data_IF_805673305328
#
_entry.id   IF_805673305328
#
_cell.length_a   1.000
_cell.length_b   1.000
_cell.length_c   1.000
_cell.angle_alpha   90.00
_cell.angle_beta   90.00
_cell.angle_gamma   90.00
#
_symmetry.space_group_name_H-M   'P 1'
#
loop_
_entity.id
_entity.type
_entity.pdbx_description
1 polymer ?
#
# COMPACT_ATOMS: atom_id res chain seq x y z
N UNK A 1 -16.30 -11.18 9.45
CA UNK A 1 -14.45 -11.98 10.48
C UNK A 1 -14.60 -11.17 12.39
N UNK A 2 -14.64 -12.20 12.26
CA UNK A 2 -15.06 -12.12 14.34
C UNK A 2 -13.30 -11.46 14.19
N UNK A 3 -13.22 -11.35 15.68
CA UNK A 3 -11.98 -10.62 16.03
C UNK A 3 -10.97 -11.54 16.44
N UNK A 4 -10.67 -12.95 16.62
CA UNK A 4 -9.82 -13.64 17.07
C UNK A 4 -8.92 -14.46 15.58
N UNK A 5 -10.08 -14.31 14.37
CA UNK A 5 -9.53 -14.43 13.35
C UNK A 5 -8.98 -13.06 12.67
N UNK A 6 -9.36 -12.09 13.01
CA UNK A 6 -8.33 -10.78 12.53
C UNK A 6 -6.94 -10.69 13.41
N UNK A 7 -6.94 -10.90 14.63
CA UNK A 7 -5.82 -10.81 15.25
C UNK A 7 -4.71 -12.04 14.70
N UNK A 8 -5.00 -13.52 14.42
CA UNK A 8 -4.74 -14.45 14.01
C UNK A 8 -4.14 -14.04 12.77
N UNK A 9 -5.30 -13.20 11.86
CA UNK A 9 -4.35 -12.99 10.29
C UNK A 9 -3.62 -11.96 10.62
N UNK A 10 -3.36 -10.83 11.26
CA UNK A 10 -2.26 -10.02 11.91
C UNK A 10 -1.18 -10.94 12.24
N UNK A 11 -0.81 -11.60 13.07
CA UNK A 11 -0.04 -12.55 13.32
C UNK A 11 0.51 -13.22 12.18
N UNK A 12 0.03 -13.87 11.62
CA UNK A 12 0.23 -15.44 10.43
C UNK A 12 1.30 -14.17 9.95
N UNK A 13 0.74 -12.88 8.89
CA UNK A 13 1.46 -12.21 8.19
C UNK A 13 2.54 -11.24 8.45
N UNK A 14 2.46 -11.05 10.23
CA UNK A 14 3.66 -10.59 10.06
C UNK A 14 4.63 -11.27 11.13
N UNK A 15 4.29 -12.85 11.11
CA UNK A 15 5.38 -13.80 11.06
C UNK A 15 6.10 -13.69 10.02
N UNK A 16 7.78 -13.94 10.81
CA UNK A 16 8.84 -13.99 10.04
C UNK A 16 9.06 -14.86 8.91
N UNK A 17 9.51 -14.56 7.75
CA UNK A 17 9.16 -15.57 6.33
C UNK A 17 7.47 -15.96 6.54
N UNK A 18 6.67 -15.33 6.66
CA UNK A 18 5.14 -15.39 6.07
C UNK A 18 5.46 -14.76 5.47
N UNK A 19 5.48 -14.29 3.74
CA UNK A 19 4.58 -13.33 2.89
C UNK A 19 3.52 -13.83 2.49
N UNK A 20 2.39 -12.45 1.41
CA UNK A 20 1.35 -12.82 0.89
C UNK A 20 1.21 -14.46 1.12
N UNK A 21 1.88 -14.86 -0.10
CA UNK A 21 2.02 -16.36 -1.11
C UNK A 21 1.89 -17.44 0.40
N UNK A 22 2.96 -17.24 1.34
CA UNK A 22 2.80 -18.05 2.05
C UNK A 22 1.42 -18.19 2.89
N UNK A 23 1.36 -17.21 3.25
CA UNK A 23 0.16 -16.80 4.09
C UNK A 23 -1.43 -17.67 3.16
N UNK A 24 -1.21 -17.04 2.41
CA UNK A 24 -2.58 -17.51 1.38
C UNK A 24 -2.50 -19.12 1.00
N UNK A 25 -1.45 -19.64 1.17
CA UNK A 25 -1.26 -21.36 1.64
C UNK A 25 -1.80 -21.82 2.69
N UNK A 26 -1.14 -20.98 3.86
CA UNK A 26 -1.70 -21.84 5.33
C UNK A 26 -2.78 -21.46 5.26
N UNK A 27 -3.46 -20.32 5.07
CA UNK A 27 -5.19 -20.53 4.99
C UNK A 27 -5.93 -21.34 4.06
N UNK A 28 -5.42 -21.71 2.92
CA UNK A 28 -6.22 -22.56 2.36
C UNK A 28 -5.91 -23.70 2.93
N UNK A 29 -4.43 -24.11 3.48
CA UNK A 29 -4.38 -25.64 4.05
C UNK A 29 -4.74 -25.57 5.61
N UNK A 30 -5.23 -24.82 6.23
CA UNK A 30 -6.05 -24.75 7.56
C UNK A 30 -7.43 -24.39 7.37
N UNK A 31 -7.50 -23.60 6.52
CA UNK A 31 -9.13 -23.21 6.65
C UNK A 31 -9.13 -21.85 7.58
N UNK A 32 -8.48 -21.28 8.24
CA UNK A 32 -8.53 -20.28 9.09
C UNK A 32 -6.76 -19.67 9.77
N UNK A 33 -6.84 -18.52 9.86
CA UNK A 33 -5.23 -18.05 10.75
C UNK A 33 -5.04 -18.79 11.85
N UNK A 34 -6.42 -18.93 12.70
CA UNK A 34 -6.41 -19.55 14.23
C UNK A 34 -5.67 -20.63 13.98
N UNK A 35 -5.96 -21.32 13.09
CA UNK A 35 -5.76 -22.82 12.97
C UNK A 35 -4.12 -22.96 12.45
N UNK A 36 -4.18 -22.11 11.24
CA UNK A 36 -2.40 -22.00 10.67
C UNK A 36 -1.67 -21.55 11.64
N UNK A 37 -1.97 -20.37 12.34
CA UNK A 37 -0.95 -19.75 13.80
C UNK A 37 -0.82 -20.85 14.48
N UNK A 38 -1.56 -21.59 15.53
CA UNK A 38 -1.59 -23.01 16.16
C UNK A 38 -0.48 -24.44 15.31
N UNK A 39 -0.36 -24.46 13.83
CA UNK A 39 0.40 -25.13 13.17
C UNK A 39 1.97 -24.66 13.01
N UNK A 40 2.02 -23.32 13.28
CA UNK A 40 3.34 -23.15 12.86
C UNK A 40 4.78 -23.61 13.89
N UNK A 41 4.20 -24.02 14.79
CA UNK A 41 5.42 -24.51 15.96
C UNK A 41 6.04 -25.97 15.13
N UNK A 42 4.44 -26.92 14.64
CA UNK A 42 5.23 -28.14 14.22
C UNK A 42 6.21 -27.71 12.81
N UNK A 43 5.02 -26.81 12.19
CA UNK A 43 5.96 -26.96 10.52
C UNK A 43 7.36 -26.26 10.67
N UNK A 44 7.63 -25.51 12.19
CA UNK A 44 8.83 -25.09 12.37
C UNK A 44 9.67 -26.15 12.38
N UNK A 45 9.28 -26.94 13.44
CA UNK A 45 10.18 -28.77 13.70
C UNK A 45 10.44 -28.81 12.69
N UNK A 46 9.64 -29.36 11.97
CA UNK A 46 9.35 -30.15 10.22
C UNK A 46 10.90 -29.71 9.37
N UNK A 47 10.49 -28.58 9.23
CA UNK A 47 11.54 -27.73 7.95
C UNK A 47 12.30 -26.79 7.96
N UNK A 48 13.43 -27.18 9.41
CA UNK A 48 14.47 -26.30 9.82
C UNK A 48 14.24 -25.19 9.97
N UNK A 49 13.71 -24.98 9.79
CA UNK A 49 13.32 -23.27 9.57
C UNK A 49 12.87 -22.57 10.86
N UNK A 50 13.71 -21.79 11.82
CA UNK A 50 12.79 -21.12 13.28
C UNK A 50 12.01 -20.26 12.67
N UNK A 51 10.73 -20.42 12.78
CA UNK A 51 9.21 -19.56 12.85
C UNK A 51 8.73 -18.81 13.90
N UNK A 52 9.43 -17.45 14.22
CA UNK A 52 8.62 -17.51 15.77
C UNK A 52 7.38 -16.68 15.14
N UNK A 53 6.04 -17.22 15.78
CA UNK A 53 5.03 -16.26 15.31
C UNK A 53 5.03 -15.35 16.26
N UNK A 54 4.35 -13.78 15.52
CA UNK A 54 4.05 -12.53 16.17
C UNK A 54 3.58 -12.59 17.47
N UNK A 55 3.65 -11.69 18.32
CA UNK A 55 2.86 -11.64 19.39
C UNK A 55 1.67 -11.49 19.55
N UNK A 56 0.56 -11.76 20.12
CA UNK A 56 -1.32 -11.22 20.25
C UNK A 56 -1.02 -9.60 20.68
N UNK A 57 -0.15 -8.96 21.53
CA UNK A 57 0.06 -7.49 22.00
C UNK A 57 0.74 -6.99 20.65
N UNK A 58 1.67 -7.34 20.06
CA UNK A 58 1.77 -6.46 18.48
C UNK A 58 0.59 -6.55 17.87
N UNK A 59 -0.05 -7.68 17.68
CA UNK A 59 -1.33 -7.63 16.72
C UNK A 59 -2.33 -6.79 17.21
N UNK A 60 -2.53 -6.74 18.53
CA UNK A 60 -3.56 -5.89 19.22
C UNK A 60 -2.92 -4.05 19.03
N UNK A 61 -1.83 -3.93 19.05
CA UNK A 61 -0.88 -2.59 19.07
C UNK A 61 -1.27 -2.07 17.69
N UNK A 62 -1.30 -2.95 16.18
CA UNK A 62 -1.43 -2.77 15.27
C UNK A 62 -2.76 -2.24 14.88
N UNK A 63 -3.67 -3.02 15.17
CA UNK A 63 -5.00 -2.39 15.28
C UNK A 63 -5.47 -1.20 15.82
N UNK A 64 -4.77 -0.86 17.43
CA UNK A 64 -4.82 0.28 18.41
C UNK A 64 -3.79 1.35 17.34
N UNK A 65 -3.45 1.54 17.08
CA UNK A 65 -1.80 2.11 15.97
C UNK A 65 -2.89 2.65 14.43
N UNK A 66 -3.53 1.75 14.05
CA UNK A 66 -4.65 2.10 13.18
C UNK A 66 -5.94 2.94 13.33
N UNK A 67 -6.38 2.48 14.61
CA UNK A 67 -7.55 3.07 14.78
C UNK A 67 -7.10 4.97 15.48
N UNK A 68 -5.93 5.01 16.53
CA UNK A 68 -5.63 6.12 16.67
C UNK A 68 -4.98 6.90 15.43
N UNK A 69 -4.40 6.52 14.46
CA UNK A 69 -4.59 6.89 13.28
C UNK A 69 -5.70 7.57 12.39
N UNK A 70 -6.75 7.08 13.11
CA UNK A 70 -8.14 7.60 12.06
C UNK A 70 -7.79 6.60 10.85
N UNK A 71 -7.00 5.78 10.64
CA UNK A 71 -7.36 4.37 9.62
C UNK A 71 -7.68 2.89 9.85
N UNK A 72 -8.21 2.73 8.81
CA UNK A 72 -9.30 1.51 8.21
C UNK A 72 -8.40 0.20 7.76
N UNK A 73 -8.63 -0.63 8.80
CA UNK A 73 -7.68 -1.46 8.23
C UNK A 73 -8.69 -2.54 7.07
N UNK A 74 -8.09 -2.89 5.97
CA UNK A 74 -9.21 -3.46 4.79
C UNK A 74 -8.48 -5.32 4.49
N UNK A 75 -9.28 -6.06 4.06
CA UNK A 75 -8.71 -7.33 4.03
C UNK A 75 -8.93 -8.03 2.53
N UNK A 76 -7.68 -8.58 2.15
CA UNK A 76 -7.76 -8.99 1.01
C UNK A 76 -9.17 -9.78 0.18
N UNK A 77 -9.28 -10.56 1.52
CA UNK A 77 -11.06 -11.05 1.22
C UNK A 77 -12.10 -10.39 1.31
N UNK A 78 -11.96 -9.29 1.38
CA UNK A 78 -13.22 -8.21 1.90
C UNK A 78 -13.78 -7.43 0.44
N UNK A 79 -14.82 -7.56 0.51
CA UNK A 79 -15.40 -6.59 -0.13
C UNK A 79 -15.40 -5.58 -0.86
N UNK A 80 -14.59 -4.43 0.18
CA UNK A 80 -14.00 -3.18 0.64
C UNK A 80 -12.06 -3.18 -0.24
N UNK A 81 -11.93 -4.50 -0.51
CA UNK A 81 -10.48 -4.44 -0.88
C UNK A 81 -10.39 -4.90 -2.63
N UNK A 82 -9.48 -3.59 -3.34
CA UNK A 82 -9.50 -3.81 -4.64
C UNK A 82 -9.78 -5.11 -5.58
N UNK A 83 -10.29 -5.61 -6.13
CA UNK A 83 -10.39 -6.98 -6.71
C UNK A 83 -9.31 -7.31 -7.90
N UNK A 84 -8.66 -6.05 -8.46
CA UNK A 84 -7.51 -5.93 -9.26
C UNK A 84 -6.72 -6.33 -8.34
N UNK A 85 -6.24 -5.69 -7.31
CA UNK A 85 -5.23 -5.65 -6.65
C UNK A 85 -5.28 -7.10 -5.90
N UNK A 86 -6.22 -7.29 -5.53
CA UNK A 86 -6.51 -8.93 -4.88
C UNK A 86 -6.49 -9.88 -6.03
N UNK A 87 -5.74 -9.89 -7.36
CA UNK A 87 -5.71 -10.76 -8.49
C UNK A 87 -3.91 -11.30 -8.15
N UNK A 88 -3.12 -10.50 -7.79
CA UNK A 88 -1.93 -10.65 -7.50
C UNK A 88 -1.45 -11.37 -6.50
N UNK A 89 -0.21 -12.58 -6.85
CA UNK A 89 -0.28 -13.55 -5.83
C UNK A 89 0.72 -12.64 -4.46
N UNK A 90 1.67 -11.63 -4.48
CA UNK A 90 1.98 -11.15 -4.24
C UNK A 90 0.95 -9.45 -2.76
N UNK A 91 0.34 -9.76 -3.62
CA UNK A 91 -0.84 -8.92 -3.05
C UNK A 91 -0.97 -8.54 -1.56
N UNK A 92 -1.11 -7.81 -0.68
CA UNK A 92 -1.31 -7.15 0.35
C UNK A 92 -2.41 -7.73 1.24
N UNK A 93 -2.29 -8.62 2.30
CA UNK A 93 -3.25 -9.42 2.77
C UNK A 93 -4.18 -8.56 3.19
N UNK A 94 -3.40 -7.45 3.59
CA UNK A 94 -3.95 -6.29 4.73
C UNK A 94 -3.33 -5.00 4.10
N UNK A 95 -4.76 -3.94 3.79
CA UNK A 95 -3.93 -2.70 3.86
C UNK A 95 -4.43 -1.87 5.06
N UNK A 96 -3.69 -1.00 5.45
CA UNK A 96 -4.40 0.65 6.22
C UNK A 96 -4.80 1.64 5.07
N UNK A 97 -5.53 2.43 5.31
CA UNK A 97 -6.37 3.14 4.24
C UNK A 97 -6.88 4.40 5.35
N UNK A 98 -6.80 5.19 5.08
CA UNK A 98 -6.54 6.64 5.79
C UNK A 98 -7.78 7.59 4.65
N UNK A 99 -8.59 7.88 4.80
CA UNK A 99 -9.60 9.06 3.69
C UNK A 99 -10.62 8.87 3.33
N UNK A 100 -10.76 9.08 2.16
CA UNK A 100 -12.27 8.61 1.28
C UNK A 100 -12.02 7.23 0.96
N UNK A 101 -12.39 5.96 1.31
CA UNK A 101 -12.27 4.68 0.83
C UNK A 101 -13.15 4.40 -0.75
N UNK A 102 -14.24 4.84 -0.96
CA UNK A 102 -15.16 5.22 -1.91
C UNK A 102 -14.00 5.52 -3.47
N UNK A 103 -12.69 5.79 -3.65
CA UNK A 103 -12.07 6.00 -4.35
C UNK A 103 -11.77 4.67 -4.89
N UNK A 104 -11.34 3.71 -3.88
CA UNK A 104 -10.81 2.64 -4.48
C UNK A 104 -11.73 1.87 -5.44
N UNK A 105 -13.32 2.26 -5.83
CA UNK A 105 -13.82 1.50 -6.35
C UNK A 105 -14.42 2.36 -7.58
N UNK A 106 -13.10 3.41 -8.23
CA UNK A 106 -13.47 3.49 -9.53
C UNK A 106 -12.03 2.85 -10.15
N UNK A 107 -12.23 3.50 -11.68
CA UNK A 107 -10.81 3.04 -12.51
C UNK A 107 -9.81 3.82 -11.98
N UNK A 108 -8.80 3.41 -12.08
CA UNK A 108 -7.46 4.31 -11.19
C UNK A 108 -6.26 4.08 -12.62
N UNK A 109 -5.49 5.47 -12.45
CA UNK A 109 -4.32 5.54 -13.14
C UNK A 109 -3.50 6.23 -12.32
N UNK A 110 -1.74 5.16 -12.71
CA UNK A 110 -0.97 5.67 -11.73
C UNK A 110 0.04 7.18 -12.68
N UNK A 111 0.61 7.77 -12.24
CA UNK A 111 1.77 8.71 -12.57
C UNK A 111 2.78 8.80 -11.64
N UNK A 112 3.85 8.69 -12.22
CA UNK A 112 4.69 8.10 -11.30
C UNK A 112 6.04 9.02 -12.32
N UNK A 113 7.10 9.67 -11.20
CA UNK A 113 8.30 10.16 -12.29
C UNK A 113 9.08 10.18 -10.70
N UNK A 114 10.51 11.38 -11.23
CA UNK A 114 11.41 11.52 -10.59
C UNK A 114 11.50 12.56 -9.44
N UNK A 115 11.95 12.41 -8.20
CA UNK A 115 12.24 12.60 -6.82
C UNK A 115 12.50 14.02 -7.33
N UNK A 116 13.70 14.42 -8.10
CA UNK A 116 14.33 15.62 -8.65
C UNK A 116 14.01 16.16 -10.07
N UNK A 117 12.90 16.64 -9.76
CA UNK A 117 12.47 17.01 -11.65
C UNK A 117 12.86 18.16 -11.67
N UNK A 118 12.68 18.75 -13.08
CA UNK A 118 12.44 19.86 -13.49
C UNK A 118 11.45 20.82 -13.11
N UNK A 119 11.83 22.11 -13.04
CA UNK A 119 10.24 22.92 -12.32
C UNK A 119 9.15 23.04 -13.51
N UNK A 120 9.33 22.26 -15.12
CA UNK A 120 8.91 22.10 -15.99
C UNK A 120 7.80 20.74 -16.18
N UNK A 121 8.67 19.85 -15.35
CA UNK A 121 8.33 18.45 -15.61
C UNK A 121 7.19 18.28 -14.30
N UNK A 122 7.63 19.42 -13.22
CA UNK A 122 6.61 19.44 -11.99
C UNK A 122 5.24 20.27 -12.83
N UNK A 123 5.08 21.32 -13.34
CA UNK A 123 4.35 22.33 -13.47
C UNK A 123 3.33 20.53 -14.87
N UNK A 124 4.03 20.16 -15.91
CA UNK A 124 3.61 19.26 -16.55
C UNK A 124 2.96 18.11 -15.84
N UNK A 125 3.73 17.31 -14.76
CA UNK A 125 2.69 16.62 -14.11
C UNK A 125 1.55 17.08 -13.25
N UNK A 126 1.74 17.95 -12.81
CA UNK A 126 0.70 18.80 -12.57
C UNK A 126 -0.77 19.16 -13.18
N UNK A 127 -0.31 19.24 -14.48
CA UNK A 127 -1.37 19.66 -15.69
C UNK A 127 -1.98 18.27 -15.93
N UNK A 128 -1.01 17.46 -16.31
CA UNK A 128 -1.46 16.22 -16.59
C UNK A 128 -2.07 15.10 -15.77
N UNK A 129 -2.00 15.30 -14.74
CA UNK A 129 -2.81 14.96 -13.68
C UNK A 129 -4.32 15.15 -13.82
N UNK A 130 -4.66 16.54 -14.23
CA UNK A 130 -6.08 16.84 -14.57
C UNK A 130 -6.73 15.26 -14.85
N UNK A 131 -5.88 15.55 -16.46
CA UNK A 131 -6.47 15.12 -17.67
C UNK A 131 -7.35 13.40 -17.35
N UNK A 132 -6.69 12.63 -16.70
CA UNK A 132 -7.69 11.46 -16.12
C UNK A 132 -8.67 11.45 -15.31
N UNK A 133 -8.47 12.80 -14.09
CA UNK A 133 -9.16 13.11 -13.35
C UNK A 133 -10.55 13.27 -14.32
N UNK A 134 -10.23 14.28 -14.88
CA UNK A 134 -11.57 14.65 -15.89
C UNK A 134 -12.59 13.89 -16.66
N UNK A 135 -11.91 12.91 -17.21
CA UNK A 135 -12.28 11.31 -17.87
C UNK A 135 -12.79 10.37 -16.98
N UNK A 136 -12.67 10.72 -15.63
CA UNK A 136 -13.47 9.95 -14.62
C UNK A 136 -12.10 9.11 -14.04
N UNK A 137 -11.30 8.96 -14.29
CA UNK A 137 -10.10 8.39 -13.11
C UNK A 137 -9.90 9.08 -11.81
N UNK A 138 -9.52 8.39 -11.54
CA UNK A 138 -8.94 8.07 -10.00
C UNK A 138 -7.14 7.96 -9.80
N UNK A 139 -6.88 9.55 -9.74
CA UNK A 139 -5.21 9.34 -10.30
C UNK A 139 -4.16 8.71 -8.77
N UNK A 140 -3.28 8.10 -8.64
CA UNK A 140 -2.66 7.39 -7.91
C UNK A 140 -1.40 7.98 -8.14
N UNK A 141 -0.31 7.85 -6.93
CA UNK A 141 0.87 8.15 -7.17
C UNK A 141 1.31 7.39 -5.78
N UNK A 142 2.72 7.96 -5.39
CA UNK A 142 3.72 7.84 -4.28
C UNK A 142 3.82 8.59 -3.39
N UNK A 143 3.31 9.60 -2.85
CA UNK A 143 3.32 10.67 -2.20
C UNK A 143 4.92 11.10 -2.28
N UNK A 144 5.89 10.88 -3.35
CA UNK A 144 7.42 10.64 -3.00
C UNK A 144 7.51 12.28 -3.19
N UNK A 145 9.14 13.34 -3.17
CA UNK A 145 8.90 14.38 -3.66
C UNK A 145 8.74 14.56 -5.33
N UNK A 146 9.00 16.03 -5.66
CA UNK A 146 8.81 15.99 -7.47
C UNK A 146 7.40 15.51 -7.90
N UNK A 147 7.70 14.72 -8.58
CA UNK A 147 6.61 14.36 -9.87
C UNK A 147 5.70 13.93 -8.66
N UNK A 148 5.63 12.87 -8.23
CA UNK A 148 4.60 12.34 -7.07
C UNK A 148 3.77 13.46 -6.53
N UNK A 149 4.24 14.29 -5.96
CA UNK A 149 3.88 15.57 -5.24
C UNK A 149 2.82 16.40 -5.96
N UNK A 150 3.60 16.59 -7.67
CA UNK A 150 2.59 17.47 -8.43
C UNK A 150 1.65 16.49 -8.95
N UNK A 151 1.59 15.32 -9.32
CA UNK A 151 0.23 14.36 -9.43
C UNK A 151 -0.59 14.70 -8.52
N UNK A 152 -0.06 14.61 -6.86
CA UNK A 152 -1.67 14.61 -6.16
C UNK A 152 -2.00 16.27 -6.17
N UNK A 153 -1.07 16.91 -6.11
CA UNK A 153 -1.96 18.83 -6.48
C UNK A 153 -3.16 18.89 -7.46
N UNK A 154 -2.71 18.15 -8.83
CA UNK A 154 -3.16 18.32 -10.22
C UNK A 154 -4.40 17.45 -10.11
N UNK A 155 -4.26 15.84 -9.10
CA UNK A 155 -5.77 15.59 -9.19
C UNK A 155 -6.36 15.80 -8.16
N UNK A 156 -5.94 16.44 -6.89
CA UNK A 156 -7.18 16.59 -6.53
C UNK A 156 -8.37 17.24 -5.75
N UNK A 157 -8.83 17.98 -7.33
CA UNK A 157 -10.10 17.61 -7.48
C UNK A 157 -11.08 16.65 -8.11
N UNK A 158 -10.54 16.01 -8.55
CA UNK A 158 -11.03 14.64 -9.13
C UNK A 158 -10.85 13.80 -8.31
N UNK A 159 -10.54 13.64 -7.25
CA UNK A 159 -9.92 12.58 -6.33
C UNK A 159 -8.47 11.39 -6.31
N UNK A 160 -7.60 11.51 -5.78
CA UNK A 160 -5.96 11.53 -5.36
C UNK A 160 -5.98 10.23 -4.64
N UNK A 161 -5.26 9.03 -5.06
CA UNK A 161 -4.46 7.56 -3.70
C UNK A 161 -2.90 8.03 -3.62
N UNK A 162 -2.78 8.01 -2.37
CA UNK A 162 -1.54 8.43 -2.09
C UNK A 162 -1.09 6.69 -1.55
N UNK A 163 -0.09 6.12 -2.36
CA UNK A 163 0.79 4.61 -1.35
C UNK A 163 1.70 4.69 -0.68
N UNK A 164 1.91 4.93 0.68
CA UNK A 164 3.10 5.57 1.28
C UNK A 164 4.15 3.75 1.53
N UNK A 165 5.57 4.58 1.99
CA UNK A 165 6.31 2.89 2.76
C UNK A 165 6.23 2.79 3.98
N UNK A 166 5.87 4.10 4.54
CA UNK A 166 6.04 3.84 5.85
C UNK A 166 4.29 3.33 6.51
N UNK A 167 4.53 3.37 7.82
CA UNK A 167 2.97 3.29 8.49
C UNK A 167 2.05 4.23 8.12
N UNK A 168 1.23 3.96 7.93
CA UNK A 168 0.02 5.11 7.94
C UNK A 168 -0.22 6.63 8.56
N UNK A 169 0.59 6.77 9.87
CA UNK A 169 1.20 7.86 10.78
C UNK A 169 2.27 8.41 10.27
N UNK A 170 2.86 8.19 9.40
CA UNK A 170 4.28 8.28 9.21
C UNK A 170 4.20 9.08 8.08
N UNK A 171 4.43 10.73 8.14
CA UNK A 171 4.79 11.58 6.70
C UNK A 171 6.34 11.34 6.37
N UNK A 172 6.40 10.85 5.51
CA UNK A 172 7.64 10.80 4.59
C UNK A 172 7.37 10.84 3.26
N UNK A 173 7.82 12.37 2.47
CA UNK A 173 9.02 12.83 3.10
C UNK A 173 8.57 14.44 3.77
N UNK A 174 9.21 14.49 4.97
CA UNK A 174 9.02 15.57 6.04
C UNK A 174 7.99 17.16 5.17
N UNK A 175 8.72 17.29 3.99
CA UNK A 175 8.24 18.30 3.06
C UNK A 175 7.23 18.46 2.83
N UNK A 176 6.61 17.06 2.76
CA UNK A 176 5.12 16.86 2.20
C UNK A 176 4.20 16.88 2.68
N UNK A 177 4.15 17.34 4.08
CA UNK A 177 3.32 17.16 5.37
C UNK A 177 2.08 17.99 5.00
N UNK A 178 1.82 18.63 4.21
CA UNK A 178 0.71 20.02 3.96
C UNK A 178 -0.07 19.14 3.26
N UNK A 179 0.51 18.25 1.80
CA UNK A 179 -0.23 17.56 0.86
C UNK A 179 -0.53 15.97 1.70
N UNK A 180 -0.01 15.63 2.54
CA UNK A 180 -0.28 14.23 2.98
C UNK A 180 -1.69 14.75 4.18
N UNK A 181 -1.54 15.73 4.57
CA UNK A 181 -3.26 16.27 5.47
C UNK A 181 -4.03 16.30 4.48
N UNK A 182 -3.41 17.04 2.67
CA UNK A 182 -4.53 17.56 1.81
C UNK A 182 -5.41 16.16 1.47
N UNK A 183 -4.41 15.00 1.65
CA UNK A 183 -4.99 13.69 0.64
C UNK A 183 -5.71 13.15 1.77
N UNK A 184 -5.07 13.51 3.37
CA UNK A 184 -6.19 13.04 3.93
C UNK A 184 -7.23 12.95 4.39
N UNK A 185 -7.45 14.14 3.79
CA UNK A 185 -8.96 15.01 4.02
C UNK A 185 -10.15 15.04 2.83
N UNK A 186 -9.15 14.77 1.50
CA UNK A 186 -9.73 15.07 0.09
C UNK A 186 -9.44 13.75 -0.62
N UNK A 187 -8.55 12.90 -0.23
CA UNK A 187 -8.43 12.09 -1.12
C UNK A 187 -7.98 10.56 -0.20
N UNK A 188 -7.22 9.68 -0.16
CA UNK A 188 -6.99 8.44 -0.07
C UNK A 188 -5.67 8.33 0.37
N UNK A 189 -5.02 7.66 1.43
CA UNK A 189 -3.93 6.71 1.85
C UNK A 189 -3.83 5.84 2.05
N UNK A 190 -2.70 4.57 1.35
CA UNK A 190 -2.93 3.15 1.38
C UNK A 190 -1.17 3.43 2.48
N UNK A 191 -1.37 2.07 2.91
CA UNK A 191 0.20 1.49 3.44
C UNK A 191 -0.22 0.06 3.84
N UNK A 192 0.73 -0.49 3.47
CA UNK A 192 1.04 -1.99 3.90
C UNK A 192 1.87 -2.09 4.84
N UNK A 193 3.06 -1.23 5.69
CA UNK A 193 3.44 -1.46 6.73
C UNK A 193 2.64 -1.22 8.25
N UNK A 194 2.80 -1.58 9.22
CA UNK A 194 2.38 -0.99 10.42
C UNK A 194 2.82 0.24 10.88
N UNK A 195 2.02 0.90 11.63
CA UNK A 195 1.68 2.16 12.14
C UNK A 195 2.82 1.97 13.12
N UNK A 196 3.45 3.75 13.01
CA UNK A 196 4.99 3.83 13.20
C UNK A 196 5.98 3.20 12.83
N UNK A 197 5.80 2.71 11.63
CA UNK A 197 7.35 2.21 10.73
C UNK A 197 7.57 3.27 10.16
N UNK A 198 8.96 3.41 10.57
CA UNK A 198 9.59 4.38 9.71
C UNK A 198 9.78 3.60 8.17
N UNK A 199 9.79 4.35 6.54
CA UNK A 199 10.23 4.28 5.41
C UNK A 199 11.49 3.90 6.03
N UNK A 200 12.31 2.74 5.19
CA UNK A 200 13.39 2.09 4.59
C UNK A 200 13.66 1.83 3.11
N UNK A 201 14.72 1.77 2.59
CA UNK A 201 14.86 1.71 1.01
C UNK A 201 14.31 0.45 0.71
N UNK A 202 13.92 -0.81 1.53
CA UNK A 202 13.37 -2.09 1.27
C UNK A 202 11.96 -1.88 1.10
N UNK A 203 11.16 -0.88 1.79
CA UNK A 203 10.01 -0.67 1.16
C UNK A 203 9.60 0.16 0.45
N UNK A 204 10.02 0.73 -0.36
CA UNK A 204 9.89 1.73 -1.74
C UNK A 204 9.64 0.60 -2.68
N UNK A 205 10.38 -0.30 -3.00
CA UNK A 205 9.81 -1.74 -3.70
C UNK A 205 8.38 -2.09 -3.56
N UNK A 206 8.78 -2.38 -2.21
CA UNK A 206 7.44 -3.28 -1.64
C UNK A 206 5.91 -2.52 -1.54
N UNK A 207 6.22 -1.05 -1.91
CA UNK A 207 5.14 -0.45 -2.01
C UNK A 207 4.61 -0.10 -3.30
N UNK A 208 5.71 0.17 -3.96
CA UNK A 208 5.82 0.23 -5.55
C UNK A 208 4.94 -0.69 -6.22
N UNK A 209 4.90 -1.88 -5.99
CA UNK A 209 4.20 -2.93 -6.24
C UNK A 209 2.84 -2.65 -6.19
N UNK A 210 2.32 -2.11 -5.68
CA UNK A 210 0.75 -2.04 -5.09
C UNK A 210 0.65 -0.85 -5.87
N UNK A 211 1.24 -0.05 -6.01
CA UNK A 211 0.74 0.96 -7.71
C UNK A 211 0.74 0.63 -8.42
N UNK A 212 1.85 -0.23 -8.81
CA UNK A 212 1.27 -0.81 -10.56
C UNK A 212 0.33 -1.86 -10.18
N UNK A 213 -0.19 -2.73 -9.40
CA UNK A 213 -0.80 -3.92 -9.09
C UNK A 213 -2.17 -3.33 -9.30
N UNK A 214 -2.49 -2.06 -8.44
CA UNK A 214 -3.69 -1.50 -8.58
C UNK A 214 -4.51 -0.69 -9.04
N UNK A 215 -3.08 -0.24 -10.64
CA UNK A 215 -3.44 0.89 -11.33
C UNK A 215 -3.86 -0.07 -12.81
N UNK A 216 -4.69 0.80 -13.76
CA UNK A 216 -4.91 0.26 -14.91
C UNK A 216 -3.98 0.36 -15.84
N UNK A 217 -3.31 1.39 -15.48
CA UNK A 217 -1.90 1.62 -16.61
C UNK A 217 -1.09 2.56 -15.63
N UNK A 218 0.16 2.64 -15.60
CA UNK A 218 1.45 3.42 -15.04
C UNK A 218 1.83 4.40 -16.28
N UNK A 219 1.66 5.85 -16.20
CA UNK A 219 2.07 6.89 -16.59
C UNK A 219 3.48 7.20 -16.13
N UNK A 220 5.10 7.24 -16.46
CA UNK A 220 6.16 7.75 -16.26
C UNK A 220 6.33 8.74 -16.91
N UNK A 221 6.09 9.86 -16.17
CA UNK A 221 6.39 11.40 -16.75
C UNK A 221 7.50 12.14 -17.25
N UNK A 222 8.65 11.43 -15.86
CA UNK A 222 10.15 11.81 -16.11
C UNK A 222 10.88 10.60 -15.21
N UNK A 223 11.72 10.38 -16.16
CA UNK A 223 12.63 9.18 -15.09
C UNK A 223 14.04 8.99 -15.10
N UNK A 224 15.46 8.78 -14.60
CA UNK A 224 16.34 8.92 -14.88
C UNK A 224 16.73 7.47 -15.14
N UNK A 225 17.49 7.01 -15.45
CA UNK A 225 17.98 5.46 -15.94
C UNK A 225 17.93 4.88 -14.70
N UNK A 226 18.04 4.88 -13.65
CA UNK A 226 18.05 4.06 -12.30
C UNK A 226 16.73 4.29 -11.51
N UNK A 227 16.15 5.13 -11.78
CA UNK A 227 14.90 5.55 -11.31
C UNK A 227 13.97 5.04 -10.51
N UNK A 228 13.34 4.72 -9.40
CA UNK A 228 12.46 4.21 -8.91
C UNK A 228 11.20 3.85 -9.68
N UNK A 229 10.72 4.81 -10.24
CA UNK A 229 9.80 5.10 -11.48
C UNK A 229 9.88 4.21 -12.44
N UNK A 230 11.05 3.71 -13.07
CA UNK A 230 11.08 2.60 -13.82
C UNK A 230 11.18 1.31 -13.16
N UNK A 231 11.03 0.87 -11.87
CA UNK A 231 10.52 -0.07 -10.84
C UNK A 231 9.57 -0.83 -11.30
N UNK A 232 8.67 0.77 -10.83
CA UNK A 232 7.18 0.79 -11.26
C UNK A 232 6.64 0.18 -12.76
N UNK A 233 7.21 1.02 -13.38
CA UNK A 233 6.47 0.68 -15.01
C UNK A 233 7.00 -0.41 -15.10
N UNK A 234 8.14 -1.17 -15.03
CA UNK A 234 8.48 -2.43 -14.88
C UNK A 234 7.36 -3.75 -14.38
N UNK A 235 7.54 -3.62 -13.16
CA UNK A 235 6.37 -4.18 -12.12
C UNK A 235 4.84 -4.14 -13.11
N UNK A 236 4.57 -3.14 -13.59
CA UNK A 236 3.16 -2.94 -14.40
C UNK A 236 3.27 -3.31 -15.80
N UNK A 237 4.45 -3.90 -16.74
CA UNK A 237 4.15 -4.69 -17.41
C UNK A 237 4.39 -6.33 -17.17
N UNK A 238 5.02 -6.37 -16.32
CA UNK A 238 4.76 -8.46 -15.68
C UNK A 238 3.38 -7.97 -15.31
#
# INVERSE_FOLDING_TARGET
MDENEKLARIRLIRTRHVGPMTFSLLIQRYGSAVKAVAAIPELAARGGRKLSVASLADAKAEIAGNAAADATLIWRDSEVYPARLAQFDDAPVILSTRGNLHLLQQPIIALVGARNASINAIRHAESLAREPGDAGFVVMSGMARGIDAAVHRGAMPTGTIGVIAGGIDIIYPPENRALFTQVVNEGLLLAEMRPSTAPTPRHFPARNRIIASLAMGVVVIEAATRSGSLITAREAGD
#
